data_IF_055683558016
#
_entry.id   IF_055683558016
#
_cell.length_a   1.000
_cell.length_b   1.000
_cell.length_c   1.000
_cell.angle_alpha   90.00
_cell.angle_beta   90.00
_cell.angle_gamma   90.00
#
_symmetry.space_group_name_H-M   'P 1'
#
loop_
_entity.id
_entity.type
_entity.pdbx_description
1 polymer ?
#
# COMPACT_ATOMS: atom_id res chain seq x y z
N UNK A 1 -31.02 24.85 -17.59
CA UNK A 1 -30.41 24.33 -17.15
C UNK A 1 -29.84 23.06 -17.25
N UNK A 2 -29.06 23.05 -17.46
CA UNK A 2 -28.27 21.45 -17.75
C UNK A 2 -27.73 21.05 -16.34
N UNK A 3 -28.06 20.06 -15.36
CA UNK A 3 -27.06 19.68 -14.50
C UNK A 3 -25.88 18.49 -14.73
N UNK A 4 -24.66 19.00 -14.38
CA UNK A 4 -23.50 18.14 -15.16
C UNK A 4 -23.76 16.98 -14.18
N UNK A 5 -23.25 15.52 -15.35
CA UNK A 5 -22.91 14.89 -14.98
C UNK A 5 -21.81 14.18 -13.86
N UNK A 6 -22.34 13.42 -12.39
CA UNK A 6 -21.71 13.10 -11.72
C UNK A 6 -20.51 11.96 -12.33
N UNK A 7 -18.82 12.40 -12.00
CA UNK A 7 -17.82 11.31 -12.86
C UNK A 7 -17.74 10.50 -11.60
N UNK A 8 -17.80 9.39 -12.16
CA UNK A 8 -17.24 8.03 -11.49
C UNK A 8 -15.91 8.21 -10.46
N UNK A 9 -16.64 8.43 -9.35
CA UNK A 9 -15.00 8.47 -8.29
C UNK A 9 -14.68 6.90 -8.18
N UNK A 10 -13.90 6.75 -9.38
CA UNK A 10 -12.98 5.37 -9.09
C UNK A 10 -12.39 5.73 -7.55
N UNK A 11 -13.06 4.78 -6.45
CA UNK A 11 -12.43 4.48 -4.83
C UNK A 11 -10.99 4.55 -4.99
N UNK A 12 -10.14 5.57 -5.14
CA UNK A 12 -8.93 5.18 -4.93
C UNK A 12 -8.33 5.66 -3.47
N UNK A 13 -7.73 5.39 -2.98
CA UNK A 13 -7.44 5.49 -1.34
C UNK A 13 -7.42 7.03 -0.99
N UNK A 14 -8.32 7.44 0.12
CA UNK A 14 -9.17 8.51 0.11
C UNK A 14 -7.34 9.06 0.99
N UNK A 15 -6.92 10.45 0.46
CA UNK A 15 -5.97 11.26 1.19
C UNK A 15 -6.52 12.15 2.31
N UNK A 16 -6.12 12.19 3.37
CA UNK A 16 -7.03 12.79 4.04
C UNK A 16 -6.44 14.18 4.86
N UNK A 17 -4.90 14.24 4.52
CA UNK A 17 -4.49 15.41 4.64
C UNK A 17 -3.23 15.63 3.57
N UNK A 18 -3.31 17.05 3.24
CA UNK A 18 -2.30 17.02 2.01
C UNK A 18 -0.70 17.19 2.55
N UNK A 19 -0.22 17.24 3.56
CA UNK A 19 0.82 17.13 4.31
C UNK A 19 1.70 16.38 4.15
N UNK A 20 1.00 14.91 4.48
CA UNK A 20 1.17 13.67 4.97
C UNK A 20 0.41 12.15 4.91
N UNK A 21 0.47 11.47 4.21
CA UNK A 21 -0.22 9.84 4.06
C UNK A 21 0.87 9.01 4.51
N UNK A 22 0.19 8.01 5.11
CA UNK A 22 0.72 6.32 5.52
C UNK A 22 0.10 5.58 4.94
N UNK A 23 0.91 4.49 4.74
CA UNK A 23 0.40 3.31 3.88
C UNK A 23 0.99 2.42 4.34
N UNK A 24 0.37 1.27 5.11
CA UNK A 24 0.61 0.10 6.16
C UNK A 24 0.10 -0.79 5.29
N UNK A 25 1.60 -1.85 5.03
CA UNK A 25 1.44 -3.28 4.35
C UNK A 25 1.16 -4.03 5.45
N UNK A 26 -0.10 -4.84 5.67
CA UNK A 26 0.15 -5.65 7.10
C UNK A 26 0.65 -7.37 6.48
N UNK A 27 0.27 -7.64 5.19
CA UNK A 27 0.09 -8.87 4.79
C UNK A 27 -1.06 -9.40 4.35
N UNK A 28 -1.23 -10.48 3.31
CA UNK A 28 -2.81 -11.02 2.72
C UNK A 28 -3.04 -12.58 3.24
N UNK A 29 -2.56 -12.50 4.61
CA UNK A 29 -2.50 -14.11 5.51
C UNK A 29 -4.36 -14.04 5.51
N UNK A 30 -4.52 -15.52 5.10
CA UNK A 30 -5.62 -16.16 5.35
C UNK A 30 -6.08 -16.29 6.96
N UNK A 31 -5.36 -15.93 7.33
CA UNK A 31 -5.61 -16.32 9.07
C UNK A 31 -6.28 -14.55 9.69
N UNK A 32 -6.41 -14.07 8.34
CA UNK A 32 -7.24 -12.59 8.90
C UNK A 32 -8.27 -12.83 10.04
N UNK A 33 -8.09 -12.36 11.37
CA UNK A 33 -9.93 -12.34 11.63
C UNK A 33 -9.71 -14.09 12.29
N UNK A 34 -8.74 -14.86 12.42
CA UNK A 34 -8.63 -16.39 12.98
C UNK A 34 -7.17 -16.46 13.10
N UNK A 35 -6.40 -17.25 14.27
CA UNK A 35 -5.58 -17.74 14.84
C UNK A 35 -4.30 -16.84 15.48
N UNK A 36 -3.09 -16.57 15.79
CA UNK A 36 -2.52 -16.15 16.50
C UNK A 36 -1.76 -14.69 15.85
N UNK A 37 -0.64 -14.25 16.46
CA UNK A 37 -0.59 -12.90 16.06
C UNK A 37 0.32 -12.83 14.59
N UNK A 38 1.28 -13.96 14.99
CA UNK A 38 1.87 -14.55 14.18
C UNK A 38 1.47 -14.95 12.48
N UNK A 39 0.57 -15.90 12.84
CA UNK A 39 -0.61 -16.13 11.50
C UNK A 39 -0.96 -15.03 10.83
N UNK A 40 -1.50 -14.34 11.54
CA UNK A 40 -2.11 -12.74 10.71
C UNK A 40 -1.07 -11.77 9.94
N UNK A 41 0.30 -11.81 10.50
CA UNK A 41 1.27 -11.52 10.13
C UNK A 41 2.41 -12.02 9.43
N UNK A 42 2.67 -13.46 9.13
CA UNK A 42 3.49 -14.01 8.23
C UNK A 42 3.28 -13.94 7.18
N UNK A 43 3.52 -13.26 6.02
CA UNK A 43 3.47 -12.85 4.96
C UNK A 43 4.37 -12.20 4.19
N UNK A 44 4.89 -13.16 2.73
CA UNK A 44 6.00 -12.64 2.12
C UNK A 44 5.27 -12.41 0.99
N UNK A 45 5.31 -11.16 0.45
CA UNK A 45 5.00 -10.10 -0.88
C UNK A 45 5.74 -10.43 -1.95
N UNK A 46 5.26 -11.27 -2.86
CA UNK A 46 5.87 -10.97 -4.39
C UNK A 46 6.19 -9.53 -4.88
N UNK A 47 7.28 -9.84 -5.81
CA UNK A 47 7.61 -8.65 -6.71
C UNK A 47 6.60 -8.22 -7.52
N UNK A 48 5.85 -9.09 -7.71
CA UNK A 48 4.32 -8.76 -9.03
C UNK A 48 3.69 -8.14 -7.51
N UNK A 49 3.07 -8.58 -6.67
CA UNK A 49 1.96 -8.12 -5.63
C UNK A 49 2.77 -6.72 -5.63
N UNK A 50 3.65 -5.98 -5.14
CA UNK A 50 4.15 -5.16 -4.82
C UNK A 50 4.71 -4.18 -5.69
N UNK A 51 4.83 -4.44 -7.59
CA UNK A 51 4.74 -3.62 -8.66
C UNK A 51 3.18 -3.46 -8.58
N UNK A 52 1.83 -4.06 -8.36
CA UNK A 52 0.70 -4.04 -8.58
C UNK A 52 0.47 -3.07 -7.02
N UNK A 53 0.90 -2.68 -6.77
CA UNK A 53 0.69 -1.35 -5.47
C UNK A 53 1.30 0.05 -6.11
N UNK A 54 2.32 -0.42 -7.06
CA UNK A 54 3.14 0.84 -7.08
C UNK A 54 2.45 1.89 -8.15
N UNK A 55 1.51 1.66 -8.77
CA UNK A 55 0.86 2.80 -9.49
C UNK A 55 -0.57 3.74 -8.34
N UNK A 56 -0.55 2.84 -7.27
CA UNK A 56 -1.39 3.67 -6.24
C UNK A 56 -0.74 4.38 -5.44
N UNK A 57 0.21 3.94 -5.23
CA UNK A 57 1.74 4.47 -4.25
C UNK A 57 1.48 6.11 -5.48
N UNK A 58 2.35 5.80 -6.27
CA UNK A 58 2.79 6.84 -7.26
C UNK A 58 1.34 7.94 -7.45
N UNK A 59 0.12 7.22 -7.50
CA UNK A 59 -1.06 8.34 -7.22
C UNK A 59 -1.08 8.98 -5.93
N UNK A 60 -1.02 8.34 -4.91
CA UNK A 60 -1.20 9.22 -3.59
C UNK A 60 -0.09 9.97 -3.12
N UNK A 61 1.42 9.49 -3.37
CA UNK A 61 2.23 10.67 -3.84
C UNK A 61 2.12 12.05 -4.22
N UNK A 62 1.63 11.77 -5.60
CA UNK A 62 1.42 13.18 -6.64
C UNK A 62 0.07 13.51 -5.87
N UNK A 63 -0.51 13.45 -4.33
CA UNK A 63 -1.57 14.31 -3.43
C UNK A 63 -1.41 15.15 -2.59
N UNK A 64 0.15 14.43 -2.25
CA UNK A 64 1.37 14.77 -0.95
C UNK A 64 2.06 15.26 -0.55
N UNK A 65 2.61 15.98 0.22
CA UNK A 65 3.77 16.45 0.49
C UNK A 65 4.98 15.18 0.89
N UNK A 66 4.41 14.29 1.04
CA UNK A 66 5.28 13.52 1.74
C UNK A 66 4.25 12.15 2.01
N UNK A 67 4.59 10.94 1.41
CA UNK A 67 4.22 9.42 1.26
C UNK A 67 5.10 8.29 2.39
N UNK A 68 4.70 8.15 3.57
CA UNK A 68 5.46 7.11 3.96
C UNK A 68 5.04 5.37 3.95
N UNK A 69 5.27 4.54 3.23
CA UNK A 69 5.49 3.17 2.67
C UNK A 69 6.06 2.24 4.08
N UNK A 70 5.15 1.79 4.98
CA UNK A 70 5.75 0.75 5.83
C UNK A 70 5.05 -0.59 5.76
N UNK A 71 6.00 -1.64 5.79
CA UNK A 71 5.57 -3.66 5.75
C UNK A 71 5.97 -3.39 7.32
N UNK A 72 4.50 -4.77 7.33
CA UNK A 72 4.26 -4.95 9.27
C UNK A 72 3.43 -5.90 8.88
N UNK A 73 4.36 -6.65 8.20
CA UNK A 73 4.08 -8.26 7.82
C UNK A 73 5.53 -9.08 8.67
N UNK A 74 5.37 -9.13 9.72
CA UNK A 74 6.12 -9.77 10.80
C UNK A 74 6.54 -10.99 10.79
N UNK A 75 7.76 -11.65 10.28
CA UNK A 75 7.76 -13.38 9.61
C UNK A 75 9.38 -13.08 9.33
N UNK A 76 10.76 -13.12 10.28
CA UNK A 76 11.83 -13.04 9.87
C UNK A 76 12.19 -11.67 9.20
N UNK A 77 12.84 -11.84 7.89
CA UNK A 77 13.09 -10.95 7.16
C UNK A 77 11.91 -9.76 6.40
N UNK A 78 11.26 -10.67 6.66
CA UNK A 78 10.09 -10.46 5.28
C UNK A 78 9.27 -9.01 5.02
N UNK A 79 9.53 -8.49 6.01
CA UNK A 79 9.14 -6.91 6.02
C UNK A 79 10.14 -5.99 5.29
N UNK A 80 11.54 -6.43 5.55
CA UNK A 80 12.49 -5.77 4.95
C UNK A 80 13.34 -5.88 3.52
N UNK A 81 12.52 -7.15 3.32
CA UNK A 81 12.61 -7.40 1.84
C UNK A 81 11.62 -6.92 1.20
N UNK A 82 10.39 -7.08 1.78
CA UNK A 82 9.29 -6.15 0.83
C UNK A 82 9.80 -4.65 0.70
N UNK A 83 10.37 -4.23 1.86
CA UNK A 83 10.73 -2.64 2.13
C UNK A 83 11.47 -2.35 1.04
N UNK A 84 12.59 -2.86 0.72
CA UNK A 84 14.01 -2.60 -0.07
C UNK A 84 13.64 -3.44 -1.99
N UNK A 85 12.35 -4.20 -2.46
CA UNK A 85 11.66 -4.64 -2.91
C UNK A 85 10.96 -3.34 -3.84
N UNK A 86 10.18 -2.96 -2.73
CA UNK A 86 9.38 -2.13 -3.19
C UNK A 86 10.10 -0.76 -3.62
N UNK A 87 11.30 -0.11 -2.83
CA UNK A 87 12.04 0.90 -3.64
C UNK A 87 12.57 0.58 -4.58
N UNK A 88 13.07 -0.67 -4.71
CA UNK A 88 13.48 -0.71 -6.46
C UNK A 88 12.48 -0.29 -7.51
N UNK A 89 11.60 -0.80 -7.13
CA UNK A 89 10.34 -0.91 -7.65
C UNK A 89 10.22 0.66 -8.15
N UNK A 90 9.56 1.86 -7.15
CA UNK A 90 9.72 2.54 -7.21
C UNK A 90 10.51 3.85 -7.61
N UNK A 91 11.99 3.67 -7.60
CA UNK A 91 13.29 3.88 -8.20
C UNK A 91 13.17 3.51 -9.67
N UNK A 92 12.48 3.02 -10.04
CA UNK A 92 12.51 2.29 -11.47
C UNK A 92 11.55 3.00 -12.65
N UNK A 93 10.81 3.94 -12.04
CA UNK A 93 9.74 4.60 -12.88
C UNK A 93 8.86 5.69 -12.78
#
# INVERSE_FOLDING_TARGET
MRGAYGRPTRLGHPVTSPELAVVRFHGRSPAWGTGSKEDRFRYSYSTAELAACAPRLRSAAARVDELHVLFNNCCADAAVRAAETMRRILDTG
#
